data_IF_320006498349
#
_entry.id   IF_320006498349
#
_cell.length_a   1.000
_cell.length_b   1.000
_cell.length_c   1.000
_cell.angle_alpha   90.00
_cell.angle_beta   90.00
_cell.angle_gamma   90.00
#
_symmetry.space_group_name_H-M   'P 1'
#
loop_
_entity.id
_entity.type
_entity.pdbx_description
1 polymer ?
#
# COMPACT_ATOMS: atom_id res chain seq x y z
N UNK A 1 -13.81 20.39 9.68
CA UNK A 1 -13.35 18.86 9.68
C UNK A 1 -13.48 18.39 7.97
N UNK A 2 -13.89 18.70 7.01
CA UNK A 2 -14.00 18.31 5.85
C UNK A 2 -12.70 17.99 5.23
N UNK A 3 -12.01 19.64 5.08
CA UNK A 3 -10.78 19.76 4.42
C UNK A 3 -9.63 18.80 4.87
N UNK A 4 -9.39 18.30 6.24
CA UNK A 4 -8.34 17.52 6.95
C UNK A 4 -8.49 16.17 6.19
N UNK A 5 -9.79 15.83 6.04
CA UNK A 5 -10.01 14.23 5.54
C UNK A 5 -9.79 13.98 3.69
N UNK A 6 -9.21 15.23 3.34
CA UNK A 6 -8.79 15.16 1.91
C UNK A 6 -7.50 15.18 1.76
N UNK A 7 -6.52 15.99 2.45
CA UNK A 7 -5.22 15.77 2.60
C UNK A 7 -4.64 14.48 2.27
N UNK A 8 -4.72 13.18 2.50
CA UNK A 8 -4.35 11.84 2.58
C UNK A 8 -4.70 11.35 0.59
N UNK A 9 -6.16 11.74 0.70
CA UNK A 9 -6.06 11.80 -0.94
C UNK A 9 -5.90 11.84 -1.98
N UNK A 10 -5.11 13.69 -1.37
CA UNK A 10 -4.50 14.37 -2.30
C UNK A 10 -2.75 14.52 -2.12
N UNK A 11 -2.31 13.75 -0.91
CA UNK A 11 -1.12 13.06 -0.91
C UNK A 11 -1.17 11.87 -2.26
N UNK A 12 -2.13 11.02 -1.83
CA UNK A 12 -1.96 10.04 -2.84
C UNK A 12 -2.09 9.95 -4.00
N UNK A 13 -2.59 11.33 -4.55
CA UNK A 13 -2.63 11.65 -6.11
C UNK A 13 -1.25 12.65 -6.44
N UNK A 14 -0.60 12.89 -5.54
CA UNK A 14 0.57 13.93 -5.85
C UNK A 14 1.49 12.59 -5.73
N UNK A 15 1.91 11.70 -5.18
CA UNK A 15 3.01 10.52 -5.06
C UNK A 15 2.32 9.71 -5.88
N UNK A 16 1.47 8.82 -6.48
CA UNK A 16 0.65 8.63 -7.43
C UNK A 16 1.63 8.80 -9.04
N UNK A 17 1.67 10.50 -9.54
CA UNK A 17 2.19 11.12 -10.62
C UNK A 17 3.87 11.17 -9.80
N UNK A 18 4.14 11.13 -9.33
CA UNK A 18 5.39 11.54 -8.59
C UNK A 18 6.32 10.71 -9.52
N UNK A 19 5.16 8.99 -9.09
CA UNK A 19 5.94 7.92 -8.79
C UNK A 19 5.90 7.22 -10.53
N UNK A 20 4.83 7.52 -11.14
CA UNK A 20 4.97 7.34 -12.71
C UNK A 20 6.39 8.74 -13.21
N UNK A 21 6.31 9.94 -12.94
CA UNK A 21 7.35 10.22 -13.68
C UNK A 21 8.89 10.13 -12.93
N UNK A 22 8.58 9.40 -11.74
CA UNK A 22 10.25 8.89 -10.80
C UNK A 22 10.47 7.25 -12.04
N UNK A 23 9.42 6.58 -11.87
CA UNK A 23 9.47 5.57 -12.99
C UNK A 23 10.17 5.27 -14.19
N UNK A 24 9.65 6.24 -14.91
CA UNK A 24 9.46 6.61 -16.51
C UNK A 24 10.89 7.08 -16.59
N UNK A 25 11.34 7.83 -15.69
CA UNK A 25 12.61 8.65 -15.98
C UNK A 25 13.64 7.59 -15.89
N UNK A 26 13.53 6.91 -14.74
CA UNK A 26 14.39 6.28 -14.00
C UNK A 26 15.14 4.68 -15.48
N UNK A 27 13.64 4.35 -16.35
CA UNK A 27 13.34 3.71 -17.31
C UNK A 27 14.24 4.31 -18.45
N UNK A 28 13.88 5.68 -18.71
CA UNK A 28 13.77 5.67 -19.63
C UNK A 28 15.51 6.91 -20.27
N UNK A 29 16.11 7.03 -19.25
CA UNK A 29 17.19 6.90 -18.89
C UNK A 29 18.31 6.00 -19.22
N UNK A 30 18.15 4.78 -19.09
CA UNK A 30 18.45 3.51 -18.74
C UNK A 30 19.01 3.34 -18.19
N UNK A 31 19.04 4.66 -15.86
CA UNK A 31 19.23 4.08 -15.17
C UNK A 31 19.36 2.77 -14.33
N UNK A 32 18.08 2.17 -14.74
CA UNK A 32 17.69 0.90 -14.10
C UNK A 32 16.94 0.30 -15.06
N UNK A 33 16.96 -1.25 -14.94
CA UNK A 33 15.79 -2.04 -15.90
C UNK A 33 14.35 -1.87 -15.09
N UNK A 34 13.67 -1.96 -16.34
CA UNK A 34 11.91 -2.27 -15.84
C UNK A 34 12.06 -2.98 -14.46
N UNK A 35 12.26 -3.74 -14.60
CA UNK A 35 12.38 -5.19 -13.48
C UNK A 35 12.95 -3.98 -12.04
N UNK A 36 13.91 -3.84 -12.13
CA UNK A 36 14.23 -3.18 -11.18
C UNK A 36 13.84 -2.00 -10.60
N UNK A 37 13.37 -1.15 -11.30
CA UNK A 37 12.49 0.32 -11.01
C UNK A 37 11.33 -0.24 -11.04
N UNK A 38 10.59 -0.98 -11.07
CA UNK A 38 8.93 -1.78 -10.24
C UNK A 38 9.46 -2.05 -9.49
N UNK A 39 10.41 -3.29 -8.72
CA UNK A 39 10.72 -3.59 -7.69
C UNK A 39 11.43 -2.61 -6.62
N UNK A 40 12.08 -1.28 -6.67
CA UNK A 40 12.51 -0.32 -5.98
C UNK A 40 11.49 0.74 -5.61
N UNK A 41 10.13 0.78 -6.77
CA UNK A 41 9.27 1.56 -6.06
C UNK A 41 8.17 1.19 -5.30
N UNK A 42 8.23 0.00 -5.81
CA UNK A 42 7.00 -1.35 -5.17
C UNK A 42 7.74 -1.44 -3.59
N UNK A 43 8.60 -1.55 -3.19
CA UNK A 43 9.25 -1.66 -1.95
C UNK A 43 9.35 -0.51 -1.02
N UNK A 44 9.92 0.76 -1.64
CA UNK A 44 9.97 1.60 -0.96
C UNK A 44 8.34 2.14 -0.38
N UNK A 45 7.31 2.55 -1.40
CA UNK A 45 5.85 2.50 -1.09
C UNK A 45 5.68 1.83 0.11
N UNK A 46 5.32 0.64 -0.32
CA UNK A 46 5.01 -0.36 0.78
C UNK A 46 5.89 -0.29 2.22
N UNK A 47 7.37 -0.36 2.20
CA UNK A 47 7.60 -0.31 3.45
C UNK A 47 7.75 0.79 4.28
N UNK A 48 7.68 2.21 3.52
CA UNK A 48 7.07 3.29 4.28
C UNK A 48 5.64 3.61 4.48
N UNK A 49 5.01 2.58 3.81
CA UNK A 49 3.93 3.07 3.76
C UNK A 49 3.16 2.33 5.11
N UNK A 50 3.76 0.87 5.17
CA UNK A 50 3.46 0.02 6.61
C UNK A 50 4.25 0.82 7.91
N UNK A 51 5.35 0.91 7.83
CA UNK A 51 6.01 1.86 8.79
C UNK A 51 5.36 2.83 9.33
N UNK A 52 4.58 3.70 8.38
CA UNK A 52 3.48 4.87 8.68
C UNK A 52 1.80 4.57 9.47
N UNK A 53 1.66 3.04 8.77
CA UNK A 53 0.57 2.28 9.01
C UNK A 53 1.02 2.22 10.74
N UNK A 54 2.20 1.16 10.98
CA UNK A 54 2.35 0.94 12.63
C UNK A 54 2.54 1.87 13.05
N UNK A 55 2.95 2.59 12.67
CA UNK A 55 3.28 4.20 13.82
C UNK A 55 2.00 4.97 14.08
N UNK A 56 0.64 4.97 13.41
CA UNK A 56 -0.44 5.77 13.59
C UNK A 56 -0.95 5.48 15.15
N UNK A 57 -1.31 4.49 15.52
CA UNK A 57 -1.60 4.50 16.81
C UNK A 57 -0.47 5.07 17.87
N UNK A 58 0.49 5.95 17.88
CA UNK A 58 1.45 6.66 18.63
C UNK A 58 0.76 8.11 18.76
N UNK A 59 0.56 8.35 17.28
CA UNK A 59 -0.05 9.71 17.48
C UNK A 59 -1.56 9.96 18.43
N UNK A 60 -1.35 10.20 19.48
CA UNK A 60 -2.30 11.16 19.92
C UNK A 60 -3.12 12.02 19.86
N UNK A 61 -2.66 12.82 18.75
CA UNK A 61 -3.04 14.54 18.19
C UNK A 61 -3.98 14.36 16.95
N UNK A 62 -4.72 15.15 16.58
CA UNK A 62 -5.68 14.37 15.11
C UNK A 62 -4.93 15.34 13.80
N UNK A 63 -4.11 16.41 14.55
CA UNK A 63 -3.07 16.26 13.22
C UNK A 63 -2.10 15.41 13.05
N UNK A 64 -0.97 15.12 13.71
CA UNK A 64 -0.39 13.60 13.93
C UNK A 64 -0.70 12.90 13.31
N UNK A 65 -2.00 12.13 13.24
CA UNK A 65 -3.33 11.18 12.81
C UNK A 65 -2.98 11.57 11.45
N UNK A 66 -3.95 12.74 11.08
CA UNK A 66 -3.99 12.98 9.61
C UNK A 66 -2.33 13.36 8.65
N UNK A 67 -1.60 13.73 9.34
CA UNK A 67 0.22 13.73 8.66
C UNK A 67 0.44 11.79 8.39
N UNK A 68 -0.10 11.35 9.16
CA UNK A 68 0.66 9.51 9.61
C UNK A 68 0.22 8.93 8.29
N UNK A 69 -1.37 9.04 8.54
CA UNK A 69 -1.92 8.84 7.40
C UNK A 69 -2.00 9.24 5.85
N UNK A 70 -2.12 10.83 5.81
CA UNK A 70 -1.11 11.17 4.64
C UNK A 70 0.19 10.59 4.07
N UNK A 71 1.36 10.39 4.56
CA UNK A 71 2.37 9.71 4.69
C UNK A 71 2.04 8.11 4.08
N UNK A 72 1.22 7.49 4.52
CA UNK A 72 0.97 5.97 4.77
C UNK A 72 0.27 6.00 3.04
N UNK A 73 -0.69 6.44 2.97
CA UNK A 73 -1.46 6.67 1.71
C UNK A 73 -0.68 7.47 0.36
N UNK A 74 0.48 8.40 0.46
CA UNK A 74 1.34 8.67 -0.40
C UNK A 74 1.57 7.55 -1.12
N UNK A 75 2.95 7.08 0.46
CA UNK A 75 3.53 6.13 -0.50
C UNK A 75 3.18 4.75 -0.94
N UNK A 76 2.12 4.37 -0.33
CA UNK A 76 1.27 3.27 -0.84
C UNK A 76 0.72 3.91 -2.75
N UNK A 77 0.73 4.92 -2.70
CA UNK A 77 0.20 5.71 -4.05
C UNK A 77 1.54 5.62 -4.93
N UNK A 78 2.98 5.64 -4.28
CA UNK A 78 3.92 5.59 -4.98
C UNK A 78 4.61 3.95 -5.58
N UNK A 79 3.84 2.85 -4.09
CA UNK A 79 4.07 1.72 -4.42
C UNK A 79 3.12 0.96 -5.81
N UNK A 80 2.47 2.07 -5.85
CA UNK A 80 1.24 1.06 -7.12
C UNK A 80 1.77 1.23 -8.52
N UNK A 81 2.83 2.48 -8.62
CA UNK A 81 3.42 2.78 -9.72
C UNK A 81 4.31 1.68 -9.85
N UNK A 82 4.84 0.76 -9.04
CA UNK A 82 5.52 -0.02 -8.84
C UNK A 82 4.78 -1.48 -9.42
N UNK A 83 4.02 -2.41 -8.95
CA UNK A 83 3.07 -3.30 -9.10
C UNK A 83 1.94 -3.12 -10.30
N UNK A 84 1.15 -2.03 -10.34
CA UNK A 84 -0.05 -1.96 -10.97
C UNK A 84 0.28 -2.42 -12.51
N UNK A 85 1.50 -1.24 -13.16
CA UNK A 85 2.14 -1.48 -14.31
C UNK A 85 2.73 -2.62 -15.00
N UNK A 86 2.95 -3.77 -13.56
CA UNK A 86 3.83 -4.74 -14.38
C UNK A 86 3.39 -5.79 -14.87
N UNK A 87 1.80 -5.51 -14.32
CA UNK A 87 0.73 -6.37 -15.37
C UNK A 87 0.73 -6.38 -17.06
N UNK A 88 1.27 -5.27 -17.40
CA UNK A 88 1.45 -4.73 -18.83
C UNK A 88 2.68 -4.85 -19.16
N UNK A 89 3.43 -5.08 -18.29
CA UNK A 89 5.17 -4.99 -18.76
C UNK A 89 5.05 -6.53 -18.60
N UNK A 90 4.80 -7.76 -18.03
CA UNK A 90 4.77 -9.20 -18.30
C UNK A 90 3.81 -9.53 -19.14
N UNK A 91 2.98 -9.54 -19.49
CA UNK A 91 2.00 -9.97 -20.48
C UNK A 91 1.30 -8.79 -20.99
N UNK A 92 1.59 -8.42 -21.80
CA UNK A 92 0.62 -7.52 -23.07
C UNK A 92 -0.47 -7.70 -23.07
N UNK A 93 -0.53 -8.65 -23.55
CA UNK A 93 -2.05 -9.01 -24.43
C UNK A 93 -2.68 -9.31 -23.33
N UNK A 94 -2.60 -10.02 -22.53
CA UNK A 94 -3.41 -10.72 -21.16
C UNK A 94 -3.57 -9.95 -20.07
N UNK A 95 -3.02 -8.29 -19.84
CA UNK A 95 -2.96 -7.26 -19.14
C UNK A 95 -4.20 -7.41 -18.11
N UNK A 96 -5.08 -7.22 -18.57
CA UNK A 96 -6.42 -6.80 -18.35
C UNK A 96 -7.09 -8.03 -18.01
N UNK A 97 -6.83 -9.72 -17.99
CA UNK A 97 -7.66 -11.20 -17.42
C UNK A 97 -6.38 -10.93 -16.30
N UNK A 98 -4.61 -10.67 -15.98
CA UNK A 98 -4.09 -10.82 -14.84
C UNK A 98 -4.45 -9.65 -13.99
N UNK A 99 -4.54 -8.30 -14.12
CA UNK A 99 -4.97 -7.20 -13.63
C UNK A 99 -6.28 -7.58 -12.74
N UNK A 100 -7.37 -8.34 -13.86
CA UNK A 100 -8.84 -8.58 -13.39
C UNK A 100 -8.44 -9.42 -11.89
N UNK A 101 -8.25 -10.54 -12.59
CA UNK A 101 -7.61 -12.02 -11.37
C UNK A 101 -6.67 -11.45 -10.07
N UNK A 102 -5.70 -10.62 -10.58
CA UNK A 102 -5.77 -10.16 -9.05
C UNK A 102 -6.19 -9.27 -8.07
N UNK A 103 -6.87 -8.06 -9.36
CA UNK A 103 -8.58 -7.32 -8.07
C UNK A 103 -9.08 -8.41 -7.73
N UNK A 104 -9.96 -9.19 -8.41
CA UNK A 104 -10.58 -10.04 -7.36
C UNK A 104 -9.90 -10.65 -5.94
N UNK A 105 -8.94 -11.29 -6.50
CA UNK A 105 -7.88 -11.75 -5.00
C UNK A 105 -7.82 -11.01 -4.25
N UNK A 106 -7.46 -9.69 -4.60
CA UNK A 106 -7.35 -8.36 -3.52
C UNK A 106 -8.62 -8.09 -2.98
N UNK A 107 -9.92 -7.83 -3.72
CA UNK A 107 -10.87 -7.78 -3.21
C UNK A 107 -11.95 -8.81 -2.12
N UNK A 108 -11.58 -9.78 -2.57
CA UNK A 108 -11.79 -11.07 -1.50
C UNK A 108 -11.36 -10.90 -0.06
N UNK A 109 -9.62 -10.90 -0.42
CA UNK A 109 -8.73 -10.08 0.93
C UNK A 109 -9.22 -9.30 1.69
N UNK A 110 -9.85 -7.93 0.67
CA UNK A 110 -10.74 -6.61 1.87
C UNK A 110 -11.62 -7.21 2.17
N UNK A 111 -12.93 -8.25 1.90
CA UNK A 111 -13.80 -8.84 2.42
C UNK A 111 -13.70 -9.46 3.82
N UNK A 112 -12.50 -10.46 3.70
CA UNK A 112 -11.98 -11.06 4.95
C UNK A 112 -11.18 -10.19 6.18
N UNK A 113 -10.28 -8.64 5.21
CA UNK A 113 -9.97 -8.18 6.01
C UNK A 113 -11.18 -7.01 6.92
N UNK A 114 -12.00 -6.87 6.55
CA UNK A 114 -13.53 -6.22 7.17
C UNK A 114 -13.92 -6.93 8.08
N UNK A 115 -13.96 -8.32 8.12
CA UNK A 115 -14.41 -9.21 8.92
C UNK A 115 -13.57 -9.55 10.35
N UNK A 116 -12.03 -9.36 9.77
CA UNK A 116 -11.35 -9.74 10.46
C UNK A 116 -11.08 -8.38 11.54
N UNK A 117 -11.07 -7.15 11.33
CA UNK A 117 -11.66 -5.76 11.97
C UNK A 117 -12.31 -5.61 12.61
N UNK A 118 -13.49 -6.04 12.44
CA UNK A 118 -14.68 -6.34 13.23
C UNK A 118 -14.64 -6.89 14.44
N UNK A 119 -14.17 -8.19 14.18
CA UNK A 119 -13.66 -8.91 15.43
C UNK A 119 -12.79 -8.92 16.58
N UNK A 120 -11.42 -8.12 15.70
CA UNK A 120 -10.22 -7.41 16.55
C UNK A 120 -11.03 -6.65 18.04
N UNK A 121 -12.03 -5.33 17.10
CA UNK A 121 -12.47 -4.19 17.96
C UNK A 121 -13.59 -5.08 18.69
N UNK A 122 -14.32 -5.96 18.64
CA UNK A 122 -15.46 -6.90 19.50
C UNK A 122 -14.81 -7.30 20.52
N UNK A 123 -13.33 -7.99 20.23
CA UNK A 123 -12.44 -8.68 21.23
C UNK A 123 -11.83 -6.91 22.38
N UNK A 124 -11.45 -6.11 21.82
CA UNK A 124 -11.04 -4.91 22.48
C UNK A 124 -12.17 -4.54 23.45
N UNK A 125 -13.25 -4.30 22.56
CA UNK A 125 -14.51 -4.14 24.04
C UNK A 125 -14.90 -4.99 24.71
N UNK A 126 -15.04 -6.40 24.31
CA UNK A 126 -14.64 -7.47 25.21
C UNK A 126 -14.03 -7.29 26.58
N UNK A 127 -12.60 -6.83 26.54
CA UNK A 127 -11.70 -6.97 27.21
C UNK A 127 -11.86 -6.20 27.73
N UNK A 128 -12.77 -4.53 28.01
CA UNK A 128 -12.92 -3.24 28.40
C UNK A 128 -12.03 -2.55 27.79
N UNK A 129 -11.00 -2.49 26.96
CA UNK A 129 -10.82 -1.28 26.46
C UNK A 129 -11.57 0.22 25.87
N UNK A 130 -10.87 0.82 26.43
CA UNK A 130 -11.74 2.35 25.57
C UNK A 130 -11.24 2.09 23.67
N UNK A 131 -12.54 2.14 23.24
CA UNK A 131 -12.39 2.15 21.62
C UNK A 131 -11.86 3.76 21.11
N UNK A 132 -11.72 4.56 22.19
CA UNK A 132 -11.09 5.95 21.68
C UNK A 132 -9.77 5.74 21.88
N UNK A 133 -9.34 4.90 23.00
CA UNK A 133 -7.93 5.13 22.79
C UNK A 133 -6.97 4.46 21.74
N UNK A 134 -5.78 4.84 21.16
CA UNK A 134 -5.36 4.52 20.32
C UNK A 134 -4.59 2.42 20.36
N UNK A 135 -4.42 2.25 21.82
CA UNK A 135 -3.88 1.02 21.92
C UNK A 135 -5.44 -0.23 21.37
N UNK A 136 -6.20 0.08 21.46
CA UNK A 136 -7.22 -1.19 21.24
C UNK A 136 -7.10 -0.95 19.42
N UNK A 137 -6.57 0.32 18.67
CA UNK A 137 -6.37 0.12 16.85
C UNK A 137 -4.97 -0.32 16.65
N UNK A 138 -3.99 -0.60 17.83
CA UNK A 138 -2.78 -1.44 17.47
C UNK A 138 -2.27 -2.52 16.47
N UNK A 139 -3.15 -3.37 16.83
CA UNK A 139 -3.97 -4.56 16.28
C UNK A 139 -4.28 -4.38 14.99
N UNK A 140 -5.32 -3.42 14.53
CA UNK A 140 -5.84 -3.25 13.43
C UNK A 140 -4.97 -2.75 12.39
N UNK A 141 -4.15 -2.00 13.17
CA UNK A 141 -3.07 -1.48 12.19
C UNK A 141 -1.69 -1.78 11.97
N UNK A 142 -1.34 -2.61 12.85
CA UNK A 142 0.17 -3.55 12.91
C UNK A 142 0.21 -4.66 12.29
N UNK A 143 -1.60 -5.31 11.71
CA UNK A 143 -1.66 -6.71 11.20
C UNK A 143 -1.52 -6.28 9.67
N UNK A 144 -2.20 -5.44 8.80
CA UNK A 144 -1.92 -4.81 7.90
C UNK A 144 -0.96 -4.28 7.62
N UNK A 145 0.31 -3.79 8.22
CA UNK A 145 1.05 -3.17 7.99
C UNK A 145 2.21 -4.22 8.11
N UNK A 146 2.49 -5.19 8.93
CA UNK A 146 3.06 -6.85 8.94
C UNK A 146 2.96 -7.71 7.25
N UNK A 147 1.91 -7.54 7.09
CA UNK A 147 1.32 -7.90 5.54
C UNK A 147 1.82 -7.57 4.88
N UNK A 148 1.72 -6.24 4.51
CA UNK A 148 2.67 -5.40 3.57
C UNK A 148 3.91 -5.27 3.52
N UNK A 149 5.09 -5.67 4.22
CA UNK A 149 5.58 -5.80 4.47
C UNK A 149 6.37 -7.15 4.68
N UNK A 150 5.57 -8.29 4.39
CA UNK A 150 6.12 -9.47 3.36
C UNK A 150 5.07 -9.54 2.36
N UNK A 151 4.35 -8.86 1.61
CA UNK A 151 3.89 -8.86 0.39
C UNK A 151 5.03 -8.17 -0.37
N UNK A 152 5.64 -7.04 -0.04
CA UNK A 152 6.47 -6.11 -0.66
C UNK A 152 8.23 -7.45 -0.58
N UNK A 153 8.55 -8.08 0.24
CA UNK A 153 9.36 -9.10 0.10
C UNK A 153 9.05 -9.80 -0.85
N UNK A 154 7.81 -10.57 -0.68
CA UNK A 154 7.80 -11.52 -2.19
C UNK A 154 7.42 -10.82 -3.14
N UNK A 155 7.29 -9.58 -3.31
CA UNK A 155 7.51 -9.47 -4.50
C UNK A 155 8.69 -8.92 -4.95
N UNK A 156 9.66 -8.82 -4.09
CA UNK A 156 11.42 -7.96 -4.28
C UNK A 156 11.93 -9.66 -4.84
N UNK A 157 11.62 -10.85 -4.20
CA UNK A 157 12.14 -11.76 -4.45
C UNK A 157 11.21 -12.60 -5.71
N UNK A 158 10.27 -12.32 -6.23
CA UNK A 158 9.38 -13.62 -7.47
C UNK A 158 9.15 -12.44 -8.09
N UNK A 159 9.31 -11.53 -7.99
CA UNK A 159 8.39 -10.22 -9.66
C UNK A 159 9.36 -10.13 -10.22
N UNK A 160 9.21 -9.76 -11.58
CA UNK A 160 10.30 -9.45 -12.81
C UNK A 160 8.95 -8.95 -13.48
N UNK A 161 9.81 -8.28 -14.51
CA UNK A 161 9.48 -7.05 -15.36
C UNK A 161 9.20 -7.60 -16.31
N UNK A 162 10.26 -8.41 -16.85
CA UNK A 162 10.42 -9.12 -18.55
C UNK A 162 9.17 -9.59 -18.98
N UNK A 163 9.34 -9.67 -20.39
CA UNK A 163 8.15 -9.75 -20.90
C UNK A 163 8.16 -11.49 -21.22
N UNK A 164 7.36 -12.17 -20.42
CA UNK A 164 6.81 -13.69 -20.81
C UNK A 164 5.83 -14.43 -21.64
N UNK A 165 4.94 -13.52 -21.97
CA UNK A 165 4.04 -13.69 -23.03
C UNK A 165 3.80 -13.00 -23.99
N UNK A 166 3.95 -13.69 -24.91
CA UNK A 166 3.75 -12.66 -26.18
C UNK A 166 1.89 -12.27 -26.60
#
# INVERSE_FOLDING_TARGET
MGSSKMMPYLNMFLFSNIGGVIADHLITRRILSVTKTRKLLNTVGFVVASLALMALPLFRTPEGVVFCSSVALGFLALGRAGFAVNHMDVAPRYAGIVMGVSNTAGTLAGIVGVDLTGRLLEAAKDAQLDLTSPDSWRAVFVIPGSLCILSSIVFLILSTGERIFD
#
